data_IF_198461241977
#
_entry.id   IF_198461241977
#
_cell.length_a   1.000
_cell.length_b   1.000
_cell.length_c   1.000
_cell.angle_alpha   90.00
_cell.angle_beta   90.00
_cell.angle_gamma   90.00
#
_symmetry.space_group_name_H-M   'P 1'
#
loop_
_entity.id
_entity.type
_entity.pdbx_description
1 polymer ?
#
# COMPACT_ATOMS: atom_id res chain seq x y z
N UNK A 1 11.34 -0.07 -15.65
CA UNK A 1 11.25 0.28 -14.16
C UNK A 1 10.17 0.84 -13.25
N UNK A 2 9.48 -0.06 -12.21
CA UNK A 2 8.34 0.67 -11.30
C UNK A 2 9.09 0.39 -10.12
N UNK A 3 8.40 1.23 -8.99
CA UNK A 3 8.35 1.54 -7.52
C UNK A 3 7.52 0.55 -7.22
N UNK A 4 7.79 0.06 -6.39
CA UNK A 4 7.14 -0.99 -5.44
C UNK A 4 7.25 -0.41 -3.90
N UNK A 5 6.19 -0.82 -3.07
CA UNK A 5 6.21 -0.48 -1.68
C UNK A 5 6.39 -1.91 -1.35
N UNK A 6 7.86 -2.16 -0.59
CA UNK A 6 8.40 -2.85 0.18
C UNK A 6 7.65 -3.93 1.26
N UNK A 7 7.45 -2.87 2.08
CA UNK A 7 6.22 -3.21 3.26
C UNK A 7 5.39 -4.79 2.94
N UNK A 8 4.46 -4.43 1.53
CA UNK A 8 3.75 -5.70 1.11
C UNK A 8 4.49 -7.09 0.71
N UNK A 9 5.75 -6.94 0.59
CA UNK A 9 6.72 -8.45 1.07
C UNK A 9 6.69 -8.80 2.08
N UNK A 10 6.83 -7.66 3.39
CA UNK A 10 7.17 -7.91 4.38
C UNK A 10 5.86 -8.53 5.26
N UNK A 11 4.54 -7.84 4.88
CA UNK A 11 3.70 -8.31 5.39
C UNK A 11 3.20 -9.46 5.20
N UNK A 12 2.99 -10.03 3.84
CA UNK A 12 2.36 -11.05 3.10
C UNK A 12 3.23 -12.22 3.75
N UNK A 13 4.77 -12.17 4.55
CA UNK A 13 5.62 -12.97 4.78
C UNK A 13 5.15 -13.60 6.26
N UNK A 14 5.21 -12.34 6.59
CA UNK A 14 5.00 -12.27 8.43
C UNK A 14 3.54 -12.70 9.02
N UNK A 15 2.46 -12.28 7.67
CA UNK A 15 0.85 -12.78 7.73
C UNK A 15 1.23 -14.42 7.55
N UNK A 16 1.90 -14.94 6.23
CA UNK A 16 2.30 -16.31 6.03
C UNK A 16 2.83 -17.26 7.14
N UNK A 17 3.78 -16.62 8.13
CA UNK A 17 4.17 -17.11 9.02
C UNK A 17 3.28 -17.19 10.69
N UNK A 18 2.63 -16.43 10.86
CA UNK A 18 1.58 -15.94 11.53
C UNK A 18 0.62 -17.16 11.48
N UNK A 19 -0.39 -17.20 9.93
CA UNK A 19 -0.94 -18.72 9.90
C UNK A 19 -0.07 -20.39 9.91
N UNK A 20 0.84 -20.23 10.06
CA UNK A 20 1.45 -21.18 10.07
C UNK A 20 1.78 -21.93 11.40
N UNK A 21 2.33 -20.47 12.30
CA UNK A 21 2.32 -21.07 13.40
C UNK A 21 1.01 -21.20 14.47
N UNK A 22 0.00 -21.31 13.65
CA UNK A 22 -1.40 -21.35 14.30
C UNK A 22 -1.68 -20.76 15.51
N UNK A 23 -1.77 -19.16 14.91
CA UNK A 23 -1.61 -18.51 16.02
C UNK A 23 -2.29 -18.43 16.92
N UNK A 24 -2.03 -18.58 18.11
CA UNK A 24 -2.53 -18.48 19.73
C UNK A 24 -3.63 -17.98 19.54
N UNK A 25 -5.18 -17.68 19.41
CA UNK A 25 -5.78 -16.74 19.59
C UNK A 25 -6.76 -16.19 18.39
N UNK A 26 -6.56 -16.23 17.03
CA UNK A 26 -7.09 -16.03 16.24
C UNK A 26 -8.29 -16.56 15.74
N UNK A 27 -9.66 -16.71 16.30
CA UNK A 27 -11.02 -17.22 15.66
C UNK A 27 -11.34 -17.03 14.83
N UNK A 28 -10.80 -16.07 13.40
CA UNK A 28 -12.08 -15.74 12.15
C UNK A 28 -11.16 -16.85 11.52
N UNK A 29 -11.30 -16.16 9.98
CA UNK A 29 -11.68 -17.10 9.16
C UNK A 29 -10.18 -17.02 8.07
N UNK A 30 -9.36 -17.92 7.79
CA UNK A 30 -8.43 -17.46 6.48
C UNK A 30 -8.30 -18.17 5.21
N UNK A 31 -9.85 -17.54 4.71
CA UNK A 31 -10.03 -17.55 3.64
C UNK A 31 -9.54 -16.88 2.73
N UNK A 32 -9.38 -16.66 1.17
CA UNK A 32 -7.92 -15.85 0.76
C UNK A 32 -8.71 -14.15 0.63
N UNK A 33 -9.90 -14.29 0.84
CA UNK A 33 -10.78 -12.67 1.43
C UNK A 33 -10.05 -12.48 2.39
N UNK A 34 -10.46 -12.65 3.59
CA UNK A 34 -9.71 -12.12 4.98
C UNK A 34 -8.59 -12.23 5.11
N UNK A 35 -7.71 -12.96 4.60
CA UNK A 35 -5.94 -13.03 4.38
C UNK A 35 -5.88 -12.26 3.89
N UNK A 36 -6.28 -11.44 2.62
CA UNK A 36 -6.18 -10.35 1.79
C UNK A 36 -6.64 -9.22 2.68
N UNK A 37 -7.28 -9.28 2.76
CA UNK A 37 -7.79 -8.19 3.78
C UNK A 37 -7.23 -8.13 5.49
N UNK A 38 -6.62 -8.69 6.03
CA UNK A 38 -5.57 -8.44 7.03
C UNK A 38 -4.79 -7.72 6.32
N UNK A 39 -3.62 -8.41 5.16
CA UNK A 39 -2.66 -7.39 4.44
C UNK A 39 -3.13 -6.25 4.54
N UNK A 40 -4.25 -6.11 3.55
CA UNK A 40 -4.53 -4.24 3.27
C UNK A 40 -4.26 -3.52 4.80
N UNK A 41 -5.25 -4.70 5.90
CA UNK A 41 -5.28 -3.42 6.69
C UNK A 41 -4.05 -3.19 7.64
N UNK A 42 -3.20 -4.04 7.55
CA UNK A 42 -1.96 -4.63 8.19
C UNK A 42 -1.41 -3.47 6.98
N UNK A 43 -0.97 -3.27 6.03
CA UNK A 43 -0.71 -2.23 5.03
C UNK A 43 -0.69 -0.95 5.43
N UNK A 44 -2.02 -1.03 5.53
CA UNK A 44 -2.66 0.61 6.06
C UNK A 44 -2.27 1.07 7.56
N UNK A 45 -2.23 0.03 8.45
CA UNK A 45 -1.47 0.58 9.68
C UNK A 45 -0.10 0.89 10.27
N UNK A 46 0.91 0.35 8.96
CA UNK A 46 2.37 0.57 8.71
C UNK A 46 2.50 2.03 7.79
N UNK A 47 3.92 2.33 8.40
CA UNK A 47 4.51 3.48 7.33
C UNK A 47 4.52 2.49 5.75
N UNK A 48 4.59 3.47 4.56
CA UNK A 48 4.94 2.96 3.57
C UNK A 48 6.29 3.19 3.30
N UNK A 49 7.15 2.11 2.47
CA UNK A 49 7.92 2.35 2.23
C UNK A 49 8.69 2.10 0.48
N UNK A 50 8.04 2.87 -0.25
CA UNK A 50 8.07 2.86 -1.28
C UNK A 50 9.92 2.87 -2.22
N UNK A 51 9.98 2.07 -2.87
CA UNK A 51 11.82 1.66 -3.38
C UNK A 51 11.66 1.52 -5.10
N UNK A 52 12.45 1.81 -5.38
CA UNK A 52 13.15 1.42 -7.21
C UNK A 52 13.14 0.12 -6.56
N UNK A 53 12.93 -0.60 -7.63
CA UNK A 53 13.01 -2.18 -8.26
C UNK A 53 14.42 -2.62 -7.87
N UNK A 54 15.10 -1.65 -8.12
CA UNK A 54 16.89 -1.83 -8.21
C UNK A 54 17.29 -1.64 -6.49
N UNK A 55 17.18 -1.20 -5.46
CA UNK A 55 17.17 -0.76 -4.20
C UNK A 55 15.97 -1.44 -3.41
N UNK A 56 15.24 -2.62 -3.73
CA UNK A 56 14.63 -3.53 -3.30
C UNK A 56 15.61 -3.94 -2.42
N UNK A 57 14.73 -4.46 -1.02
CA UNK A 57 15.79 -5.17 0.29
C UNK A 57 16.61 -4.43 1.07
N UNK A 58 17.19 -2.91 0.77
CA UNK A 58 17.83 -2.55 1.40
C UNK A 58 17.08 -1.59 2.28
N UNK A 59 16.27 -0.87 2.49
CA UNK A 59 15.23 -0.55 3.22
C UNK A 59 14.72 -1.28 4.26
N UNK A 60 14.12 -2.48 3.79
CA UNK A 60 13.62 -3.45 4.75
C UNK A 60 14.48 -3.59 6.38
N UNK A 61 15.58 -3.53 5.97
CA UNK A 61 16.58 -4.17 7.56
C UNK A 61 16.91 -2.56 8.34
N UNK A 62 16.29 -1.78 8.06
CA UNK A 62 15.40 -0.73 9.03
C UNK A 62 14.43 -0.76 9.74
N UNK A 63 13.25 -1.94 9.04
CA UNK A 63 11.94 -1.93 10.12
C UNK A 63 12.35 -3.08 11.38
N UNK A 64 11.61 -2.20 12.42
CA UNK A 64 11.58 -3.59 13.07
C UNK A 64 10.59 -4.64 13.04
N UNK A 65 10.90 -5.66 12.98
CA UNK A 65 10.09 -6.94 12.53
C UNK A 65 8.82 -7.03 13.70
N UNK A 66 8.83 -6.54 14.97
CA UNK A 66 8.03 -6.77 15.95
C UNK A 66 6.77 -5.75 15.42
N UNK A 67 6.95 -4.22 15.06
CA UNK A 67 6.44 -3.41 14.60
C UNK A 67 5.28 -4.21 13.31
N UNK A 68 5.77 -5.12 12.89
CA UNK A 68 4.58 -5.49 11.53
C UNK A 68 4.14 -6.74 12.49
N UNK A 69 4.96 -7.20 13.28
CA UNK A 69 3.84 -8.47 14.03
C UNK A 69 2.48 -7.77 14.87
N UNK A 70 2.83 -6.75 15.39
CA UNK A 70 1.62 -6.21 16.61
C UNK A 70 0.73 -5.66 15.21
N UNK A 71 1.35 -5.05 14.15
CA UNK A 71 0.00 -4.60 13.48
C UNK A 71 -0.52 -5.70 12.58
N UNK A 72 -0.52 -6.96 12.36
CA UNK A 72 -0.73 -7.81 11.89
C UNK A 72 -1.75 -8.27 13.13
N UNK A 73 -1.37 -8.56 14.29
CA UNK A 73 -2.23 -9.00 15.25
C UNK A 73 -3.32 -8.32 15.20
N UNK A 74 -2.82 -6.84 15.23
CA UNK A 74 -4.31 -5.60 14.94
C UNK A 74 -5.55 -6.16 13.99
N UNK A 75 -4.56 -6.19 12.83
CA UNK A 75 -5.55 -6.26 11.85
C UNK A 75 -6.30 -7.55 12.01
N UNK A 76 -5.57 -9.15 12.74
CA UNK A 76 -6.35 -10.14 12.72
C UNK A 76 -7.43 -9.97 13.47
N UNK A 77 -7.37 -9.32 14.69
CA UNK A 77 -8.59 -8.97 15.72
C UNK A 77 -9.21 -8.19 14.91
N UNK A 78 -9.31 -7.37 13.94
CA UNK A 78 -10.18 -6.55 13.29
C UNK A 78 -10.94 -7.35 12.16
N UNK A 79 -10.43 -8.41 11.76
CA UNK A 79 -10.78 -8.96 10.69
C UNK A 79 -12.10 -10.12 11.40
N UNK A 80 -11.36 -10.80 12.06
CA UNK A 80 -11.96 -11.63 12.80
C UNK A 80 -13.31 -11.00 13.40
N UNK A 81 -13.66 -9.61 14.01
CA UNK A 81 -14.53 -8.82 14.47
C UNK A 81 -15.57 -8.76 13.30
N UNK A 82 -15.09 -8.21 12.11
CA UNK A 82 -15.62 -7.95 11.19
C UNK A 82 -15.37 -8.29 9.63
N UNK A 83 -15.75 -10.05 9.25
CA UNK A 83 -15.17 -10.86 8.27
C UNK A 83 -16.35 -9.76 6.94
N UNK A 84 -15.76 -9.75 6.39
CA UNK A 84 -16.22 -9.27 4.78
C UNK A 84 -17.08 -10.03 4.30
N UNK A 85 -17.40 -10.92 4.79
CA UNK A 85 -18.09 -12.37 4.16
C UNK A 85 -18.98 -12.68 5.06
N UNK A 86 -20.15 -13.73 4.87
CA UNK A 86 -20.87 -14.06 6.13
C UNK A 86 -20.59 -15.84 6.69
N UNK A 87 -20.25 -15.59 7.91
CA UNK A 87 -20.72 -16.33 8.47
C UNK A 87 -20.93 -18.31 8.13
N UNK A 88 -20.21 -19.18 7.29
CA UNK A 88 -20.45 -20.26 7.08
C UNK A 88 -20.93 -20.14 5.09
N UNK A 89 -20.65 -18.54 4.11
CA UNK A 89 -20.78 -18.45 3.16
C UNK A 89 -18.99 -19.37 2.45
N UNK A 90 -19.16 -19.50 1.33
CA UNK A 90 -18.05 -20.59 0.84
C UNK A 90 -17.42 -18.95 0.44
N UNK A 91 -15.73 -19.11 0.74
CA UNK A 91 -14.66 -18.28 0.26
C UNK A 91 -14.72 -17.96 -1.12
N UNK A 92 -14.90 -16.78 -1.38
CA UNK A 92 -15.14 -16.10 -2.97
C UNK A 92 -13.95 -16.95 -3.56
N UNK A 93 -13.66 -17.04 -4.68
CA UNK A 93 -12.57 -17.65 -5.69
C UNK A 93 -11.46 -16.87 -5.88
N UNK A 94 -10.22 -16.95 -5.48
CA UNK A 94 -8.97 -16.22 -5.47
C UNK A 94 -8.80 -16.05 -6.93
N UNK A 95 -9.12 -16.00 -7.93
CA UNK A 95 -9.06 -15.07 -9.07
C UNK A 95 -9.77 -13.77 -9.13
N UNK A 96 -11.00 -13.38 -8.25
CA UNK A 96 -11.93 -12.59 -8.00
C UNK A 96 -11.43 -11.82 -6.96
N UNK A 97 -10.64 -12.13 -5.99
CA UNK A 97 -9.86 -10.87 -4.70
C UNK A 97 -8.67 -9.90 -5.42
N UNK A 98 -8.56 -8.74 -5.09
CA UNK A 98 -6.99 -8.51 -5.28
C UNK A 98 -6.75 -7.08 -4.05
N UNK A 99 -5.32 -7.02 -4.06
CA UNK A 99 -5.36 -6.24 -3.23
C UNK A 99 -4.75 -4.98 -3.93
N UNK A 100 -5.83 -3.99 -3.12
CA UNK A 100 -5.44 -2.68 -4.36
C UNK A 100 -4.55 -1.35 -3.17
N UNK A 101 -3.70 -1.11 -4.42
CA UNK A 101 -3.22 0.21 -3.70
C UNK A 101 -3.77 1.31 -3.70
N UNK A 102 -4.61 1.78 -3.35
CA UNK A 102 -5.57 3.32 -3.97
C UNK A 102 -4.60 4.11 -3.51
N UNK A 103 -3.64 4.46 -2.92
CA UNK A 103 -2.54 6.17 -2.78
C UNK A 103 -1.79 5.78 -3.95
N UNK A 104 -1.27 4.34 -4.09
CA UNK A 104 -0.62 4.31 -5.45
C UNK A 104 -0.96 4.58 -6.93
N UNK A 105 -2.42 3.73 -7.11
CA UNK A 105 -3.20 4.35 -8.11
C UNK A 105 -3.48 5.59 -7.94
N UNK A 106 -3.49 6.50 -7.33
CA UNK A 106 -4.25 7.61 -7.28
C UNK A 106 -2.65 8.28 -7.68
N UNK A 107 -2.03 8.36 -6.73
CA UNK A 107 -0.41 8.89 -7.08
C UNK A 107 0.53 9.17 -8.76
N UNK A 108 0.42 8.00 -9.15
CA UNK A 108 0.59 7.64 -10.54
C UNK A 108 -0.42 8.52 -11.92
N UNK A 109 -1.32 8.61 -11.55
CA UNK A 109 -2.33 9.91 -12.56
C UNK A 109 -2.05 11.11 -12.33
N UNK A 110 -1.29 11.39 -11.20
CA UNK A 110 -0.76 12.67 -10.84
C UNK A 110 0.60 13.64 -10.80
N UNK A 111 1.24 12.66 -10.77
CA UNK A 111 2.98 12.75 -10.76
C UNK A 111 3.11 13.03 -12.11
N UNK A 112 2.76 12.72 -13.43
CA UNK A 112 3.22 12.92 -14.82
C UNK A 112 2.81 14.89 -15.20
N UNK A 113 1.46 15.23 -14.67
CA UNK A 113 1.13 16.25 -14.53
C UNK A 113 1.49 17.55 -13.92
N UNK A 114 1.63 16.91 -12.86
CA UNK A 114 2.57 17.83 -11.52
C UNK A 114 4.07 17.93 -11.96
N UNK A 115 5.14 16.96 -12.48
CA UNK A 115 6.35 17.28 -13.10
C UNK A 115 6.31 18.51 -14.34
N UNK A 116 5.41 18.19 -15.36
CA UNK A 116 5.14 19.12 -16.50
C UNK A 116 4.95 20.37 -16.10
N UNK A 117 4.38 20.78 -14.85
CA UNK A 117 3.38 22.20 -14.39
C UNK A 117 5.37 22.55 -13.93
N UNK A 118 6.08 22.12 -13.37
CA UNK A 118 6.89 22.86 -12.50
C UNK A 118 8.53 23.31 -13.41
N UNK A 119 8.79 23.94 -13.17
CA UNK A 119 9.96 24.71 -13.98
C UNK A 119 11.19 24.19 -13.88
N UNK A 120 11.67 23.55 -14.80
CA UNK A 120 12.95 23.14 -15.52
C UNK A 120 13.12 21.67 -14.85
N UNK A 121 11.94 21.32 -14.57
CA UNK A 121 11.59 19.68 -14.22
C UNK A 121 11.88 18.62 -15.48
N UNK A 122 12.48 17.75 -14.84
CA UNK A 122 12.54 16.61 -16.37
C UNK A 122 11.91 15.67 -16.08
N UNK A 123 11.01 15.53 -16.93
CA UNK A 123 9.84 14.40 -16.99
C UNK A 123 9.90 13.23 -17.53
N UNK A 124 11.30 12.36 -17.25
CA UNK A 124 11.84 11.31 -17.76
C UNK A 124 11.46 10.54 -16.28
N UNK A 125 11.64 8.78 -17.03
CA UNK A 125 10.75 7.76 -16.12
C UNK A 125 11.65 8.03 -14.37
N UNK A 126 12.80 8.08 -14.87
CA UNK A 126 13.44 8.41 -13.43
C UNK A 126 12.97 8.90 -12.46
N UNK A 127 12.95 10.45 -12.73
CA UNK A 127 12.49 12.12 -12.42
C UNK A 127 10.89 11.24 -11.74
N UNK A 128 9.85 10.69 -12.42
CA UNK A 128 8.93 10.47 -12.13
C UNK A 128 8.76 9.62 -10.75
N UNK A 129 10.03 8.20 -11.38
CA UNK A 129 9.55 7.66 -10.29
C UNK A 129 10.12 8.16 -8.63
N UNK A 130 10.90 8.90 -8.68
CA UNK A 130 11.38 9.90 -7.78
C UNK A 130 10.52 10.46 -6.88
N UNK A 131 9.60 11.55 -7.66
CA UNK A 131 8.87 12.29 -7.62
C UNK A 131 7.93 11.33 -6.51
N UNK A 132 7.26 10.51 -7.37
CA UNK A 132 6.19 9.45 -6.77
C UNK A 132 6.70 8.55 -5.49
N UNK A 133 7.69 8.38 -5.53
CA UNK A 133 8.23 7.66 -4.11
C UNK A 133 8.32 8.46 -3.04
N UNK A 134 8.70 9.59 -3.40
CA UNK A 134 9.27 11.11 -2.47
C UNK A 134 7.34 11.44 -1.77
N UNK A 135 6.15 11.44 -2.49
CA UNK A 135 5.24 11.48 -2.23
C UNK A 135 4.65 10.45 -1.30
N UNK A 136 4.67 9.16 -1.77
CA UNK A 136 3.99 8.16 -1.39
C UNK A 136 5.02 7.41 -0.22
N UNK A 137 6.06 7.72 0.20
CA UNK A 137 6.51 7.67 1.72
C UNK A 137 6.03 8.79 2.54
N UNK A 138 5.58 9.86 2.21
CA UNK A 138 5.66 10.79 2.70
C UNK A 138 3.22 10.72 3.76
N UNK A 139 2.76 9.64 2.56
CA UNK A 139 1.33 9.79 2.63
C UNK A 139 1.11 8.25 3.52
N UNK A 140 0.22 8.36 4.49
CA UNK A 140 -0.30 7.04 4.75
C UNK A 140 -1.17 6.32 3.57
N UNK A 141 -0.43 4.82 3.44
CA UNK A 141 -0.77 3.99 2.27
C UNK A 141 -1.99 3.71 2.86
N UNK A 142 -2.65 3.49 1.57
CA UNK A 142 -4.26 3.03 1.87
C UNK A 142 -4.37 2.02 0.99
N UNK A 143 -4.36 0.55 1.55
CA UNK A 143 -4.99 -0.44 0.87
C UNK A 143 -6.37 -0.74 1.02
N UNK A 144 -6.94 -1.76 -0.21
CA UNK A 144 -8.01 -2.43 0.45
C UNK A 144 -8.27 -3.64 -0.79
N UNK A 145 -9.14 -4.58 -0.31
CA UNK A 145 -9.51 -5.78 -0.77
C UNK A 145 -10.62 -5.41 -2.23
N UNK A 146 -10.64 -5.69 -3.29
CA UNK A 146 -11.73 -6.17 -4.46
C UNK A 146 -12.13 -7.14 -4.41
N UNK A 147 -13.14 -7.60 -5.01
CA UNK A 147 -13.46 -8.71 -4.65
C UNK A 147 -14.87 -8.85 -5.66
N UNK A 148 -15.02 -9.44 -6.48
CA UNK A 148 -15.92 -9.50 -8.08
C UNK A 148 -15.74 -7.87 -8.41
N UNK A 149 -14.83 -7.15 -8.94
CA UNK A 149 -14.71 -5.79 -9.25
C UNK A 149 -15.75 -4.63 -8.34
N UNK A 150 -15.84 -4.71 -7.37
CA UNK A 150 -16.15 -3.68 -6.60
C UNK A 150 -15.07 -3.28 -5.63
N UNK A 151 -14.71 -1.88 -5.75
CA UNK A 151 -14.12 -1.17 -5.13
C UNK A 151 -14.48 -0.76 -3.91
N UNK A 152 -14.02 -0.59 -2.68
CA UNK A 152 -14.24 -0.36 -1.30
C UNK A 152 -13.98 1.28 -0.92
N UNK A 153 -13.39 2.16 -1.33
CA UNK A 153 -13.35 3.32 -1.26
C UNK A 153 -14.70 4.06 -1.48
N UNK A 154 -14.94 5.06 -0.56
CA UNK A 154 -15.93 6.51 -0.93
C UNK A 154 -15.39 7.15 -1.71
N UNK A 155 -16.29 7.92 -2.50
CA UNK A 155 -15.60 8.59 -3.80
C UNK A 155 -15.32 9.93 -2.71
N UNK A 156 -15.64 10.53 -2.05
CA UNK A 156 -15.40 11.75 -1.13
C UNK A 156 -14.00 11.08 -0.61
N UNK A 157 -13.73 9.93 -0.43
CA UNK A 157 -12.44 9.54 0.37
C UNK A 157 -11.40 9.94 -0.73
N UNK A 158 -11.47 9.61 -2.02
CA UNK A 158 -10.63 9.51 -2.98
C UNK A 158 -10.32 11.04 -3.50
N UNK A 159 -11.53 11.89 -3.22
CA UNK A 159 -10.89 13.26 -3.53
C UNK A 159 -10.44 13.98 -2.69
N UNK A 160 -10.47 13.60 -1.62
CA UNK A 160 -9.77 13.92 -0.36
C UNK A 160 -8.17 13.84 -0.33
N UNK A 161 -8.30 12.40 -0.62
CA UNK A 161 -6.70 11.75 -0.57
C UNK A 161 -6.07 12.34 -2.32
N UNK A 162 -6.81 12.78 -3.46
CA UNK A 162 -6.06 13.43 -4.45
C UNK A 162 -6.06 14.69 -3.85
N UNK A 163 -6.43 15.62 -3.22
CA UNK A 163 -6.42 16.41 -2.64
C UNK A 163 -4.54 17.00 -1.92
N UNK A 164 -4.62 16.06 -0.74
CA UNK A 164 -3.54 15.53 0.17
C UNK A 164 -2.31 15.63 -0.57
N UNK A 165 -2.42 14.25 -1.24
CA UNK A 165 -1.69 13.49 -2.43
C UNK A 165 -0.87 14.93 -3.16
N UNK A 166 -1.71 15.39 -4.04
CA UNK A 166 -1.55 16.15 -4.64
C UNK A 166 -0.62 17.30 -3.95
N UNK A 167 -0.79 18.34 -3.09
CA UNK A 167 0.40 18.65 -2.46
C UNK A 167 1.44 18.28 -2.41
N UNK A 168 1.81 17.25 -2.00
CA UNK A 168 3.15 16.07 -1.76
C UNK A 168 3.74 15.89 -2.69
N UNK A 169 2.94 15.50 -4.01
CA UNK A 169 3.14 15.41 -5.08
C UNK A 169 3.62 16.56 -5.79
N UNK A 170 3.27 17.61 -5.70
CA UNK A 170 3.72 19.19 -6.11
C UNK A 170 5.21 19.32 -5.59
N UNK A 171 5.02 18.90 -4.06
CA UNK A 171 6.55 19.33 -3.34
C UNK A 171 7.68 18.43 -3.94
N UNK A 172 7.30 17.06 -4.38
CA UNK A 172 8.18 16.48 -4.60
C UNK A 172 8.96 16.80 -6.27
N UNK A 173 7.60 17.24 -6.95
CA UNK A 173 7.79 17.47 -8.24
C UNK A 173 9.65 18.52 -7.94
N UNK A 174 9.15 19.76 -7.43
CA UNK A 174 10.48 20.62 -7.26
C UNK A 174 11.53 20.53 -6.77
N UNK A 175 11.77 19.50 -5.87
CA UNK A 175 12.59 18.92 -5.03
C UNK A 175 13.40 17.64 -6.33
N UNK A 176 12.77 17.42 -6.73
CA UNK A 176 13.21 16.37 -7.65
C UNK A 176 13.75 17.06 -9.02
N UNK A 177 12.93 17.60 -9.32
CA UNK A 177 13.52 19.34 -10.20
C UNK A 177 14.50 20.41 -10.21
N UNK A 178 14.82 20.41 -8.73
CA UNK A 178 16.31 21.20 -8.18
C UNK A 178 17.22 19.85 -7.84
N UNK A 179 17.20 18.41 -8.07
CA UNK A 179 18.77 17.31 -7.69
C UNK A 179 17.80 16.16 -8.42
N UNK A 180 17.61 16.26 -10.01
CA UNK A 180 17.85 15.24 -10.95
C UNK A 180 19.13 14.35 -10.29
N UNK A 181 18.41 12.68 -10.40
CA UNK A 181 19.61 11.81 -10.46
C UNK A 181 19.60 11.07 -11.88
N UNK A 182 19.70 11.84 -12.81
CA UNK A 182 20.93 11.60 -13.91
C UNK A 182 21.66 12.17 -14.98
#
# INVERSE_FOLDING_TARGET
>A
MSIKNEMEALVREEVARVREAGSSGYTGCWCSLCETDVVALTLTLLPPLYCRTETFGIAAGFIKAGKIHDAVQAALKRVALWPKHRPGTPPAHRGDISLVNFTYEVGTTMVGPALSRATNACSCENCRQDALAYALNRYPAKYGVTHSGRRSLHPTYLDFMRYELGMLINQAARVVSAHPRH
#
